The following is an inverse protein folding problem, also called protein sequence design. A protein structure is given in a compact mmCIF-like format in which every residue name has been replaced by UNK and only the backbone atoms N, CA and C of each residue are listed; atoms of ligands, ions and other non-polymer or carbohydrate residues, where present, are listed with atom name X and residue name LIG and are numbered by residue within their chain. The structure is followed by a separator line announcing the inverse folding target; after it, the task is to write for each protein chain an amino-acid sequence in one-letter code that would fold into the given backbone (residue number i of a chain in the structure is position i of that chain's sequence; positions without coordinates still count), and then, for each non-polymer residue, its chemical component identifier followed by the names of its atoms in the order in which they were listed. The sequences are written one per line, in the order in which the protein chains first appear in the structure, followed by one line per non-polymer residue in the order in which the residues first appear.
data_IF_628212972346
#
_entry.id   IF_628212972346
#
_cell.length_a   1.000
_cell.length_b   1.000
_cell.length_c   1.000
_cell.angle_alpha   90.00
_cell.angle_beta   90.00
_cell.angle_gamma   90.00
#
_symmetry.space_group_name_H-M   'P 1'
#
loop_
_entity.id
_entity.type
_entity.pdbx_description
1 polymer ?
#
# COMPACT_ATOMS: atom_id res chain seq x y z
N UNK A 1 -0.90 -13.62 20.43
CA UNK A 1 0.08 -12.78 20.65
C UNK A 1 -0.37 -13.04 22.31
N UNK A 2 -1.01 -12.55 22.56
CA UNK A 2 -1.63 -12.18 24.05
C UNK A 2 -1.82 -13.34 25.09
N UNK A 3 -1.91 -14.59 24.56
CA UNK A 3 -2.22 -15.91 24.94
C UNK A 3 -0.52 -16.66 25.23
N UNK A 4 0.08 -16.02 24.70
CA UNK A 4 1.36 -16.54 25.47
C UNK A 4 2.67 -15.05 25.78
N UNK A 5 2.26 -14.21 26.39
CA UNK A 5 2.63 -12.94 26.79
C UNK A 5 3.06 -12.02 25.82
N UNK A 6 3.33 -12.45 24.76
CA UNK A 6 4.19 -11.41 23.98
C UNK A 6 3.25 -10.51 23.26
N UNK A 7 3.94 -8.97 23.01
CA UNK A 7 3.22 -7.88 22.22
C UNK A 7 3.23 -8.55 21.14
N UNK A 8 2.57 -7.38 20.67
CA UNK A 8 1.78 -6.94 19.02
C UNK A 8 2.34 -6.17 18.62
N UNK A 9 3.15 -5.85 17.28
CA UNK A 9 3.25 -4.24 17.00
C UNK A 9 3.15 -4.75 15.45
N UNK A 10 2.29 -3.84 15.03
CA UNK A 10 1.81 -3.33 13.40
C UNK A 10 2.16 -2.45 12.79
N UNK A 11 3.27 -2.70 11.59
CA UNK A 11 3.21 -1.98 10.52
C UNK A 11 2.25 -1.64 9.93
N UNK A 12 1.47 -0.87 9.70
CA UNK A 12 0.40 -0.43 8.97
C UNK A 12 0.57 0.53 7.73
N UNK A 13 1.51 0.87 7.48
CA UNK A 13 2.20 1.63 6.16
C UNK A 13 1.22 1.52 5.04
N UNK A 14 1.20 0.51 4.84
CA UNK A 14 0.37 0.15 3.61
C UNK A 14 -1.37 0.26 4.15
N UNK A 15 -1.68 0.04 5.46
CA UNK A 15 -3.29 -0.32 5.56
C UNK A 15 -3.86 1.20 5.95
N UNK A 16 -3.32 2.09 6.85
CA UNK A 16 -3.50 3.38 6.97
C UNK A 16 -4.14 3.78 5.46
N UNK A 17 -5.18 4.63 5.96
CA UNK A 17 -5.83 4.98 5.10
C UNK A 17 -6.73 4.48 3.60
N UNK A 18 -6.25 2.87 3.72
CA UNK A 18 -6.73 2.11 3.07
C UNK A 18 -7.72 0.96 3.61
N UNK A 19 -7.31 0.27 4.75
CA UNK A 19 -8.18 -0.89 5.07
C UNK A 19 -8.81 -0.64 6.47
N UNK A 20 -9.86 -0.98 6.98
CA UNK A 20 -10.55 -1.11 7.99
C UNK A 20 -11.59 0.39 8.33
N UNK A 21 -13.06 0.56 9.04
CA UNK A 21 -13.74 1.42 9.09
C UNK A 21 -13.13 2.81 8.38
N UNK A 22 -13.60 3.79 7.52
CA UNK A 22 -13.15 4.95 7.46
C UNK A 22 -11.31 4.93 7.08
N UNK A 23 -10.61 4.08 6.63
CA UNK A 23 -9.32 3.75 6.39
C UNK A 23 -8.58 3.73 7.81
N UNK A 24 -9.25 3.29 8.78
CA UNK A 24 -7.96 3.09 10.29
C UNK A 24 -7.30 2.10 10.27
N UNK A 25 -7.16 1.08 9.38
CA UNK A 25 -5.76 0.37 9.16
C UNK A 25 -6.46 -0.67 9.71
N UNK A 26 -4.99 -1.85 9.83
CA UNK A 26 -4.97 -3.52 9.28
C UNK A 26 -6.21 -3.86 10.68
N UNK A 27 -5.39 -2.95 11.50
CA UNK A 27 -5.92 -3.78 13.18
C UNK A 27 -7.66 -3.66 13.43
N UNK A 28 -8.45 -1.96 12.74
CA UNK A 28 -9.42 -1.94 12.09
C UNK A 28 -10.09 -3.31 11.49
N UNK A 29 -9.49 -3.42 10.21
CA UNK A 29 -10.24 -4.23 9.48
C UNK A 29 -10.05 -5.61 10.13
N UNK A 30 -9.71 -5.94 10.85
CA UNK A 30 -9.95 -7.33 12.20
C UNK A 30 -10.46 -6.85 13.18
N UNK A 31 -11.26 -5.80 13.80
CA UNK A 31 -12.09 -5.80 14.83
C UNK A 31 -10.65 -5.89 15.92
N UNK A 32 -9.14 -5.70 16.22
CA UNK A 32 -8.44 -6.16 16.95
C UNK A 32 -7.78 -4.76 17.20
N UNK A 33 -8.10 -4.09 17.65
CA UNK A 33 -7.53 -2.17 18.10
C UNK A 33 -6.83 -3.01 18.97
N UNK A 34 -7.90 -3.35 20.27
CA UNK A 34 -7.35 -3.04 21.23
C UNK A 34 -6.38 -4.48 21.79
N UNK A 35 -5.92 -5.60 20.78
CA UNK A 35 -5.01 -6.64 20.72
C UNK A 35 -3.41 -5.69 20.14
N UNK A 36 -3.32 -4.65 19.77
CA UNK A 36 -2.39 -4.26 19.42
C UNK A 36 -1.07 -3.53 20.41
N UNK A 37 0.27 -3.34 21.01
CA UNK A 37 0.64 -2.67 21.81
C UNK A 37 1.52 -1.63 21.22
N UNK A 38 1.43 -1.54 19.90
CA UNK A 38 2.44 -0.90 19.16
C UNK A 38 1.94 -0.70 17.83
N UNK A 39 1.97 0.83 17.05
CA UNK A 39 1.41 0.56 16.03
C UNK A 39 2.71 1.56 15.52
N UNK A 40 2.72 1.39 13.54
CA UNK A 40 3.58 2.48 13.42
C UNK A 40 2.94 2.61 11.79
N UNK A 41 3.09 4.26 11.16
CA UNK A 41 3.03 3.95 10.15
C UNK A 41 3.20 5.01 9.89
N UNK A 42 3.11 5.11 8.01
CA UNK A 42 4.13 6.19 7.37
C UNK A 42 3.25 7.52 6.93
N UNK A 43 3.64 8.58 6.62
CA UNK A 43 2.87 9.48 6.16
C UNK A 43 2.94 9.53 4.12
N UNK A 44 4.10 9.00 4.09
CA UNK A 44 4.31 8.62 2.58
C UNK A 44 3.52 8.04 1.55
N UNK A 45 2.35 7.71 2.08
CA UNK A 45 1.15 6.67 1.02
C UNK A 45 -0.14 7.63 0.99
N UNK A 46 -0.80 6.75 1.53
CA UNK A 46 -2.26 7.64 2.15
C UNK A 46 -2.25 9.15 2.41
N UNK A 47 -1.48 9.36 3.29
CA UNK A 47 -0.93 10.93 4.14
C UNK A 47 -0.33 11.71 2.79
N UNK A 48 0.48 11.58 1.51
CA UNK A 48 0.30 12.08 0.94
C UNK A 48 1.86 12.98 1.15
N UNK A 49 3.13 12.52 2.35
CA UNK A 49 3.75 13.26 3.39
C UNK A 49 5.32 13.03 3.21
N UNK A 50 6.05 13.63 3.91
CA UNK A 50 7.60 12.25 4.57
C UNK A 50 7.04 12.45 5.74
N UNK A 51 7.58 11.12 6.29
CA UNK A 51 7.73 11.08 7.99
C UNK A 51 6.80 9.95 8.14
N UNK A 52 6.70 9.70 9.03
CA UNK A 52 5.60 9.22 9.79
C UNK A 52 5.58 8.87 11.33
N UNK A 53 4.81 8.24 12.19
CA UNK A 53 4.75 7.51 13.39
C UNK A 53 4.92 6.49 14.11
N UNK A 54 4.52 6.56 15.62
CA UNK A 54 4.78 5.15 15.75
C UNK A 54 3.45 5.95 17.53
N UNK A 55 2.45 4.75 17.58
CA UNK A 55 1.71 5.04 18.65
C UNK A 55 1.75 3.89 19.53
N UNK A 56 1.84 4.12 20.61
CA UNK A 56 2.08 2.85 22.09
C UNK A 56 1.33 3.90 23.23
N UNK A 57 1.12 2.93 24.45
CA UNK A 57 1.28 3.88 25.53
C UNK A 57 2.04 4.42 25.73
N UNK A 58 1.63 5.62 26.89
CA UNK A 58 2.68 6.94 26.99
C UNK A 58 3.88 6.47 27.71
N UNK A 59 4.16 5.51 28.67
CA UNK A 59 5.41 4.92 29.16
C UNK A 59 6.43 4.31 27.32
N UNK A 60 5.46 3.74 26.57
CA UNK A 60 6.20 3.07 25.77
C UNK A 60 6.78 4.47 24.76
N UNK A 61 6.30 5.20 24.24
CA UNK A 61 6.49 6.32 23.43
C UNK A 61 7.01 6.88 24.29
N UNK A 62 6.96 7.56 25.43
CA UNK A 62 8.35 8.01 26.60
C UNK A 62 9.56 7.54 26.07
N UNK A 63 9.79 6.24 26.92
CA UNK A 63 11.05 5.28 26.19
C UNK A 63 11.57 5.30 25.31
N UNK A 64 10.67 5.32 24.16
CA UNK A 64 11.31 5.43 22.57
C UNK A 64 11.88 6.49 22.38
N UNK A 65 10.70 7.92 22.66
CA UNK A 65 11.93 8.99 22.56
C UNK A 65 12.74 9.55 22.70
N UNK A 66 13.16 9.07 24.34
CA UNK A 66 14.47 9.09 25.05
C UNK A 66 15.67 8.05 24.39
N UNK A 67 15.17 6.90 23.88
CA UNK A 67 16.04 6.00 23.83
C UNK A 67 16.82 5.51 22.17
N UNK A 68 15.74 5.32 21.25
CA UNK A 68 15.64 5.17 20.02
C UNK A 68 16.74 6.15 19.47
N UNK A 69 17.86 5.70 19.11
CA UNK A 69 18.80 6.34 18.41
C UNK A 69 18.61 6.57 16.89
N UNK A 70 17.07 6.15 15.96
CA UNK A 70 17.14 6.60 14.94
C UNK A 70 16.60 8.04 14.97
N UNK A 71 15.80 8.11 16.06
CA UNK A 71 14.76 9.08 16.62
C UNK A 71 15.73 10.42 17.39
N UNK A 72 16.58 10.01 18.02
CA UNK A 72 17.59 11.09 18.47
C UNK A 72 18.89 11.69 17.33
N UNK A 73 18.89 10.68 16.85
CA UNK A 73 20.12 11.04 15.53
C UNK A 73 19.80 11.68 13.76
N UNK A 74 18.35 11.50 14.38
CA UNK A 74 17.61 12.17 12.91
C UNK A 74 17.40 13.38 13.11
N UNK A 75 17.00 14.52 11.81
CA UNK A 75 16.51 15.32 11.72
C UNK A 75 14.98 15.18 11.61
N UNK A 76 14.24 16.32 12.68
CA UNK A 76 12.99 16.53 12.14
C UNK A 76 12.67 16.27 10.74
N UNK A 77 11.11 16.13 10.83
CA UNK A 77 10.19 16.30 9.93
C UNK A 77 9.79 17.75 9.75
N UNK A 78 10.39 18.33 8.55
CA UNK A 78 9.59 19.65 8.30
C UNK A 78 7.74 20.26 8.39
N UNK A 79 8.15 21.10 8.54
CA UNK A 79 6.92 21.74 9.07
C UNK A 79 5.76 21.67 8.22
N UNK A 80 5.95 22.03 6.97
CA UNK A 80 5.19 21.82 5.38
C UNK A 80 4.52 20.33 5.54
N UNK A 81 5.64 19.50 5.92
CA UNK A 81 5.69 18.23 6.16
C UNK A 81 4.20 17.49 6.70
N UNK A 82 4.37 18.21 8.40
CA UNK A 82 3.47 18.48 9.11
C UNK A 82 1.94 18.23 9.04
N UNK A 83 2.10 19.80 8.22
CA UNK A 83 0.59 20.17 7.99
C UNK A 83 0.21 19.63 6.73
N UNK A 84 0.83 18.73 5.77
CA UNK A 84 0.12 18.19 4.48
C UNK A 84 -0.11 16.77 5.11
N UNK A 85 0.71 16.10 6.02
CA UNK A 85 0.26 15.01 6.42
C UNK A 85 -0.99 15.20 7.37
N UNK A 86 -0.75 16.18 8.75
CA UNK A 86 -2.33 17.17 8.98
C UNK A 86 -3.63 16.94 8.07
N UNK A 87 -3.68 17.67 7.36
CA UNK A 87 -4.48 18.17 6.16
C UNK A 87 -4.88 16.83 5.51
N UNK A 88 -4.04 15.90 5.35
CA UNK A 88 -4.79 14.74 4.51
C UNK A 88 -5.52 13.48 5.38
N UNK A 89 -4.81 13.41 6.84
CA UNK A 89 -5.66 13.08 7.63
C UNK A 89 -7.22 13.81 8.08
N UNK A 90 -7.06 14.60 8.14
CA UNK A 90 -8.40 15.86 8.20
C UNK A 90 -9.21 15.71 6.76
N UNK A 91 -8.30 15.54 5.62
CA UNK A 91 -9.37 15.07 4.58
C UNK A 91 -9.75 13.70 4.73
N UNK A 92 -9.45 12.86 5.22
CA UNK A 92 -9.88 11.01 4.93
C UNK A 92 -11.09 11.12 6.40
N UNK A 93 -10.41 11.43 7.43
CA UNK A 93 -12.11 11.80 8.61
C UNK A 93 -12.85 12.65 7.80
N UNK A 94 -12.61 13.33 7.16
CA UNK A 94 -14.25 13.86 6.75
C UNK A 94 -14.88 13.41 5.57
N UNK A 95 -14.13 12.39 4.52
CA UNK A 95 -14.67 11.87 3.22
C UNK A 95 -14.00 10.44 3.78
N UNK A 96 -14.74 9.32 4.56
CA UNK A 96 -15.12 8.29 4.11
C UNK A 96 -14.84 7.45 3.54
N UNK A 97 -15.88 7.83 2.31
CA UNK A 97 -16.11 7.30 0.42
C UNK A 97 -14.73 7.30 0.31
N UNK A 98 -13.73 7.99 0.18
CA UNK A 98 -12.23 7.33 0.03
C UNK A 98 -12.13 6.00 0.25
N UNK A 99 -11.63 5.47 1.03
CA UNK A 99 -10.97 4.69 1.43
C UNK A 99 -11.88 3.15 0.50
N UNK A 100 -13.79 3.65 0.55
CA UNK A 100 -14.44 2.90 -0.29
C UNK A 100 -14.37 2.61 -1.57
N UNK A 101 -14.34 3.56 -1.85
CA UNK A 101 -14.12 4.08 -3.68
C UNK A 101 -12.94 3.45 -3.87
N UNK A 102 -11.80 3.66 -3.23
CA UNK A 102 -10.53 2.70 -3.70
C UNK A 102 -10.73 1.35 -3.52
N UNK A 103 -11.56 0.70 -2.69
CA UNK A 103 -11.89 -0.55 -2.61
C UNK A 103 -12.48 -1.32 -3.74
N UNK A 104 -13.60 -0.51 -4.23
CA UNK A 104 -14.32 -0.75 -5.46
C UNK A 104 -13.82 -0.51 -6.46
N UNK A 105 -12.89 0.85 -6.37
CA UNK A 105 -11.31 0.63 -8.12
C UNK A 105 -10.64 -0.49 -7.77
N UNK A 106 -10.17 -1.18 -6.86
CA UNK A 106 -9.30 -2.37 -6.44
C UNK A 106 -9.78 -3.65 -6.93
N UNK A 107 -11.31 -3.88 -6.38
CA UNK A 107 -11.83 -5.26 -7.09
C UNK A 107 -12.51 -4.65 -8.61
N UNK A 108 -12.44 -4.17 -9.14
CA UNK A 108 -13.19 -3.27 -10.70
C UNK A 108 -10.99 -4.18 -11.29
N UNK A 109 -10.20 -3.30 -10.72
CA UNK A 109 -8.77 -3.43 -11.69
C UNK A 109 -8.69 -5.27 -11.60
N UNK A 110 -8.70 -6.04 -10.05
CA UNK A 110 -8.62 -7.17 -10.33
C UNK A 110 -9.35 -7.99 -10.78
N UNK A 111 -10.45 -7.53 -11.10
CA UNK A 111 -11.46 -8.35 -12.41
C UNK A 111 -11.34 -7.98 -13.64
N UNK A 112 -10.72 -7.06 -14.10
CA UNK A 112 -10.14 -6.72 -15.21
C UNK A 112 -9.34 -6.97 -15.77
N UNK A 113 -7.86 -7.17 -14.70
CA UNK A 113 -7.07 -7.98 -15.05
C UNK A 113 -6.60 -9.21 -15.80
N UNK A 114 -7.86 -9.72 -14.30
CA UNK A 114 -7.66 -11.36 -14.51
C UNK A 114 -8.62 -11.47 -15.70
N UNK A 115 -9.87 -10.70 -16.45
CA UNK A 115 -10.35 -10.73 -17.41
C UNK A 115 -9.59 -10.82 -19.17
N UNK A 116 -8.51 -10.21 -18.51
CA UNK A 116 -7.14 -10.00 -20.05
C UNK A 116 -6.19 -11.42 -19.83
N UNK A 117 -6.66 -12.19 -18.64
CA UNK A 117 -6.00 -13.53 -19.20
C UNK A 117 -4.66 -13.06 -18.16
N UNK A 118 -4.54 -11.94 -17.35
CA UNK A 118 -3.43 -11.67 -16.94
C UNK A 118 -2.93 -12.75 -15.30
N UNK A 119 -2.04 -13.17 -14.76
CA UNK A 119 -1.69 -13.72 -13.28
C UNK A 119 -1.60 -12.82 -12.56
N UNK A 120 -2.44 -12.48 -11.74
CA UNK A 120 -2.65 -11.74 -10.90
C UNK A 120 -1.96 -12.31 -9.51
N UNK A 121 -1.75 -12.06 -8.42
CA UNK A 121 -1.46 -12.73 -7.15
C UNK A 121 -2.90 -12.61 -5.93
N UNK A 122 -3.12 -13.99 -5.64
CA UNK A 122 -4.34 -14.13 -5.17
C UNK A 122 -4.31 -13.33 -3.94
N UNK A 123 -5.61 -12.32 -3.54
CA UNK A 123 -5.61 -11.86 -1.95
C UNK A 123 -6.50 -12.47 -1.04
N UNK A 124 -5.45 -12.43 0.03
CA UNK A 124 -5.70 -13.87 1.12
C UNK A 124 -6.74 -12.31 2.13
N UNK A 125 -7.06 -11.38 1.90
CA UNK A 125 -7.99 -10.48 2.07
C UNK A 125 -9.70 -10.35 1.49
N UNK A 126 -10.73 -10.49 2.14
CA UNK A 126 -12.36 -10.25 1.03
C UNK A 126 -12.00 -8.98 1.00
N UNK A 127 -11.62 -7.83 1.49
CA UNK A 127 -11.17 -6.07 0.83
C UNK A 127 -9.70 -6.75 0.10
N UNK A 128 -9.81 -6.50 -0.78
CA UNK A 128 -8.24 -6.72 -1.65
C UNK A 128 -7.65 -4.95 -1.54
N UNK A 129 -6.19 -4.67 -0.93
CA UNK A 129 -5.53 -3.59 -1.30
C UNK A 129 -5.26 -2.82 -2.72
N UNK A 130 -5.45 -1.91 -2.72
CA UNK A 130 -5.21 -1.14 -4.36
C UNK A 130 -3.78 -1.60 -4.96
N UNK A 131 -2.69 -2.34 -4.48
CA UNK A 131 -1.53 -2.96 -4.83
C UNK A 131 -1.80 -4.36 -5.37
N UNK A 132 -2.06 -4.18 -7.00
CA UNK A 132 -1.93 -6.16 -7.52
C UNK A 132 -0.69 -6.32 -8.08
N UNK A 133 -0.17 -7.18 -7.62
CA UNK A 133 1.29 -7.72 -8.18
C UNK A 133 0.54 -8.74 -9.41
N UNK A 134 1.28 -8.69 -10.59
CA UNK A 134 0.81 -9.40 -11.85
C UNK A 134 2.51 -9.88 -12.16
N UNK A 135 2.12 -10.99 -12.27
CA UNK A 135 3.11 -12.26 -12.11
C UNK A 135 3.66 -12.24 -13.81
N UNK A 136 5.67 -12.14 -13.58
CA UNK A 136 5.95 -11.71 -14.82
C UNK A 136 6.92 -13.48 -14.92
N UNK A 137 6.92 -13.76 -13.68
CA UNK A 137 7.87 -14.45 -13.65
C UNK A 137 9.78 -14.51 -13.53
N UNK A 138 9.89 -14.01 -14.49
CA UNK A 138 11.37 -14.03 -14.97
C UNK A 138 12.54 -12.19 -15.16
N UNK A 139 12.95 -12.11 -14.72
CA UNK A 139 13.53 -10.92 -14.47
C UNK A 139 14.14 -9.68 -15.44
N UNK A 140 14.65 -10.43 -16.81
CA UNK A 140 14.59 -10.04 -17.95
C UNK A 140 13.39 -9.78 -18.82
N UNK A 141 12.57 -10.09 -18.52
CA UNK A 141 11.19 -10.10 -19.33
C UNK A 141 10.61 -9.09 -18.35
N UNK A 142 10.66 -9.03 -17.11
CA UNK A 142 10.06 -7.92 -16.05
C UNK A 142 10.25 -6.42 -16.66
N UNK A 143 11.53 -6.72 -16.94
CA UNK A 143 12.05 -5.31 -17.07
C UNK A 143 11.53 -4.50 -18.36
N UNK A 144 11.71 -5.87 -19.34
CA UNK A 144 11.25 -5.43 -20.87
C UNK A 144 9.88 -5.20 -21.05
N UNK A 145 9.00 -5.76 -20.29
CA UNK A 145 7.14 -5.26 -20.39
C UNK A 145 6.92 -4.07 -19.34
N UNK A 146 7.79 -3.75 -18.99
CA UNK A 146 7.60 -2.56 -17.75
C UNK A 146 8.08 -1.25 -18.28
N UNK A 147 8.94 -1.32 -19.46
CA UNK A 147 10.04 -0.96 -20.27
C UNK A 147 8.48 -0.42 -21.44
N UNK A 148 8.01 -1.27 -21.98
CA UNK A 148 7.19 -1.38 -23.05
C UNK A 148 5.67 -0.90 -22.57
N UNK A 149 5.87 -0.91 -21.25
CA UNK A 149 4.12 -0.15 -20.91
C UNK A 149 4.45 0.84 -20.89
N UNK A 150 5.85 1.30 -19.97
CA UNK A 150 6.07 2.74 -19.59
C UNK A 150 6.31 3.57 -21.08
N UNK A 151 6.73 3.00 -22.32
CA UNK A 151 6.66 3.90 -22.96
C UNK A 151 5.38 4.24 -23.91
N UNK A 152 4.22 3.28 -23.58
CA UNK A 152 2.58 3.17 -23.97
C UNK A 152 2.03 4.20 -23.01
N UNK A 153 2.69 4.64 -22.00
CA UNK A 153 1.82 6.01 -20.87
C UNK A 153 1.61 5.26 -19.69
N UNK A 154 1.60 4.38 -19.14
CA UNK A 154 1.40 3.37 -18.24
C UNK A 154 2.58 3.24 -17.05
N UNK A 155 2.83 3.85 -16.09
CA UNK A 155 3.88 3.28 -15.44
C UNK A 155 3.32 2.47 -14.09
N UNK A 156 4.12 1.24 -14.37
CA UNK A 156 4.30 0.14 -13.50
C UNK A 156 5.43 -0.11 -12.80
N UNK A 157 5.82 -0.60 -11.69
CA UNK A 157 6.76 -0.86 -10.88
C UNK A 157 7.42 -2.54 -10.97
N UNK A 158 8.44 -2.62 -11.65
CA UNK A 158 9.18 -4.19 -11.61
C UNK A 158 9.66 -4.26 -10.30
N UNK A 159 9.11 -5.07 -10.24
CA UNK A 159 9.57 -6.04 -8.37
C UNK A 159 10.07 -7.42 -8.35
N UNK A 160 11.63 -7.48 -8.50
CA UNK A 160 12.67 -8.48 -9.07
C UNK A 160 13.06 -9.26 -7.64
N UNK A 161 13.89 -10.34 -7.59
CA UNK A 161 14.79 -10.74 -6.54
C UNK A 161 15.59 -9.85 -6.26
N UNK A 162 16.04 -9.60 -5.19
CA UNK A 162 15.30 -10.52 -3.89
C UNK A 162 14.66 -9.97 -3.01
N UNK A 163 13.69 -9.00 -3.60
CA UNK A 163 12.38 -8.27 -3.35
C UNK A 163 11.07 -9.53 -3.05
N UNK A 164 11.27 -10.66 -4.53
CA UNK A 164 10.66 -11.51 -4.86
C UNK A 164 11.52 -12.85 -4.34
N UNK A 165 11.04 -14.52 -4.51
CA UNK A 165 11.47 -15.20 -4.49
C UNK A 165 12.02 -15.24 -5.79
N UNK A 166 13.01 -15.96 -6.21
CA UNK A 166 13.72 -16.34 -7.82
C UNK A 166 12.39 -16.90 -8.64
N UNK A 167 12.30 -16.64 -9.55
CA UNK A 167 11.33 -17.16 -10.58
C UNK A 167 9.82 -16.45 -9.98
N UNK A 168 9.74 -15.56 -9.38
CA UNK A 168 8.68 -14.70 -9.06
C UNK A 168 8.54 -13.89 -9.33
N UNK A 169 9.34 -12.82 -10.22
CA UNK A 169 9.17 -11.59 -10.77
C UNK A 169 7.89 -11.22 -10.61
N UNK A 170 7.31 -9.88 -11.01
CA UNK A 170 6.82 -9.01 -11.12
C UNK A 170 6.44 -7.83 -11.57
N UNK A 171 5.32 -7.13 -11.98
CA UNK A 171 5.07 -5.89 -11.96
C UNK A 171 3.95 -5.57 -10.86
N UNK A 172 4.13 -4.80 -10.05
CA UNK A 172 3.23 -3.88 -9.10
C UNK A 172 2.47 -3.05 -9.70
N UNK A 173 1.01 -3.21 -9.72
CA UNK A 173 0.33 -2.06 -10.06
C UNK A 173 -0.14 -1.66 -8.81
N UNK A 174 -0.46 -0.24 -8.76
CA UNK A 174 -1.25 0.86 -7.69
C UNK A 174 -1.55 1.95 -8.12
N UNK A 175 -3.34 1.34 -7.37
CA UNK A 175 -4.07 2.00 -7.56
C UNK A 175 -4.88 3.42 -6.49
N UNK A 176 -5.16 4.63 -6.71
CA UNK A 176 -5.36 5.58 -6.35
C UNK A 176 -7.45 5.55 -6.16
N UNK A 177 -8.00 6.63 -5.23
CA UNK A 177 -9.14 6.66 -5.36
C UNK A 177 -9.79 7.68 -6.23
N UNK A 178 -8.70 8.66 -7.15
CA UNK A 178 -9.25 9.65 -7.65
C UNK A 178 -8.85 8.71 -9.41
N UNK A 179 -8.24 7.69 -9.43
CA UNK A 179 -8.81 7.17 -10.41
C UNK A 179 -10.28 6.94 -11.20
N UNK A 180 -10.39 6.66 -12.62
CA UNK A 180 -11.70 6.30 -13.07
C UNK A 180 -11.63 5.37 -13.83
N UNK A 181 -12.38 4.31 -13.84
CA UNK A 181 -12.42 3.01 -14.76
C UNK A 181 -12.35 3.14 -15.90
N UNK A 182 -12.47 4.22 -16.65
CA UNK A 182 -12.07 4.30 -18.22
C UNK A 182 -10.66 4.67 -18.40
N UNK A 183 -10.01 5.03 -16.91
CA UNK A 183 -8.55 4.84 -17.06
C UNK A 183 -7.85 3.64 -16.62
N UNK A 184 -8.55 3.29 -15.53
CA UNK A 184 -8.15 1.95 -15.54
C UNK A 184 -8.06 0.62 -16.87
N UNK A 185 -9.35 0.97 -17.27
CA UNK A 185 -9.54 0.01 -18.71
C UNK A 185 -8.78 -0.11 -19.49
N UNK A 186 -7.99 1.72 -20.11
CA UNK A 186 -6.91 2.07 -21.04
C UNK A 186 -5.78 1.39 -20.53
N UNK A 187 -5.36 1.18 -19.27
CA UNK A 187 -3.86 1.01 -18.60
C UNK A 187 -3.86 -0.77 -18.52
N UNK A 188 -5.00 -1.49 -18.25
CA UNK A 188 -5.61 -2.95 -18.22
C UNK A 188 -5.47 -3.42 -19.85
N UNK A 189 -6.02 -2.69 -20.81
CA UNK A 189 -5.58 -3.12 -21.80
C UNK A 189 -3.96 -2.73 -22.64
N UNK A 190 -3.38 -1.51 -22.42
CA UNK A 190 -1.99 -1.55 -22.83
C UNK A 190 -0.86 -2.76 -21.80
N UNK A 191 -1.84 -2.80 -20.34
CA UNK A 191 -0.82 -4.13 -19.98
C UNK A 191 -1.25 -5.45 -20.69
N UNK A 192 -2.22 -5.43 -20.93
CA UNK A 192 -2.73 -7.10 -21.33
C UNK A 192 -2.24 -6.92 -22.76
N UNK A 193 -1.85 -6.41 -23.83
CA UNK A 193 -1.51 -6.32 -24.90
C UNK A 193 -0.11 -6.37 -24.94
N UNK A 194 0.56 -6.00 -23.77
CA UNK A 194 2.23 -5.88 -24.00
C UNK A 194 2.58 -7.39 -23.14
N UNK A 195 1.93 -7.80 -22.23
CA UNK A 195 2.09 -9.28 -21.98
C UNK A 195 1.79 -10.49 -22.63
N UNK A 196 0.75 -9.76 -23.53
CA UNK A 196 0.38 -11.64 -24.61
C UNK A 196 1.44 -11.67 -25.41
N UNK A 197 2.10 -10.30 -25.99
CA UNK A 197 3.11 -10.59 -27.07
C UNK A 197 4.66 -11.23 -26.48
N UNK A 198 4.43 -11.44 -25.27
CA UNK A 198 6.12 -11.44 -24.47
C UNK A 198 5.96 -12.87 -24.02
#
# INVERSE_FOLDING_TARGET
AKQYGARVMVDDAHGLGVLGEGGRGTASYFGLEDQVDVYMGTFSKSLASLGGYMAASAEVADFVRHASRPFIFSASIPPANCATALAALQKLEKHPELPERLRALSLYARKGLTDRGLTIRPSALEAPTPIIPIYTYETYRTLRVAAEIYDRGVYVNPTLPPDTPEGEALLRTSYMATHTEALLDEAMDIIGEVMARE
#
